data_IF_209084371912
#
_entry.id   IF_209084371912
#
_cell.length_a   1.000
_cell.length_b   1.000
_cell.length_c   1.000
_cell.angle_alpha   90.00
_cell.angle_beta   90.00
_cell.angle_gamma   90.00
#
_symmetry.space_group_name_H-M   'P 1'
#
loop_
_entity.id
_entity.type
_entity.pdbx_description
1 polymer ?
#
# COMPACT_ATOMS: atom_id res chain seq x y z
N UNK A 1 -6.09 -8.79 21.33
CA UNK A 1 -7.18 -8.88 21.89
C UNK A 1 -7.36 -9.35 22.92
N UNK A 2 -7.41 -10.15 23.34
CA UNK A 2 -7.61 -11.18 24.43
C UNK A 2 -6.78 -10.61 25.53
N UNK A 3 -5.62 -11.42 25.71
CA UNK A 3 -4.56 -10.05 26.78
C UNK A 3 -4.77 -9.04 27.23
N UNK A 4 -5.11 -8.14 26.69
CA UNK A 4 -5.47 -6.63 26.58
C UNK A 4 -6.83 -6.24 27.64
N UNK A 5 -7.47 -7.33 27.21
CA UNK A 5 -8.90 -7.68 28.05
C UNK A 5 -8.56 -8.54 29.55
N UNK A 6 -7.53 -9.07 29.50
CA UNK A 6 -7.15 -9.63 30.67
C UNK A 6 -6.05 -9.16 32.03
N UNK A 7 -5.17 -8.23 31.53
CA UNK A 7 -4.37 -7.53 31.91
C UNK A 7 -4.78 -6.42 33.11
N UNK A 8 -5.95 -6.17 33.07
CA UNK A 8 -6.37 -5.23 34.15
C UNK A 8 -6.29 -3.71 33.85
N UNK A 9 -5.16 -3.29 33.10
CA UNK A 9 -4.84 -2.00 32.92
C UNK A 9 -5.80 -1.13 32.31
N UNK A 10 -6.33 -0.24 32.92
CA UNK A 10 -7.52 1.17 32.99
C UNK A 10 -7.12 2.04 31.47
N UNK A 11 -7.66 1.70 30.54
CA UNK A 11 -7.44 3.25 29.14
C UNK A 11 -7.10 4.41 30.25
N UNK A 12 -5.79 5.59 29.30
CA UNK A 12 -5.68 6.25 29.81
C UNK A 12 -5.43 7.23 28.90
N UNK A 13 -5.54 8.70 28.90
CA UNK A 13 -5.66 9.95 28.46
C UNK A 13 -4.51 9.94 27.57
N UNK A 14 -4.34 9.72 25.77
CA UNK A 14 -3.04 10.14 25.31
C UNK A 14 -2.14 8.80 25.23
N UNK A 15 -2.63 7.55 25.92
CA UNK A 15 -1.53 6.27 26.63
C UNK A 15 -2.39 5.32 26.23
N UNK A 16 -2.66 4.87 24.47
CA UNK A 16 -2.42 3.58 24.25
C UNK A 16 -1.82 2.30 24.81
N UNK A 17 -2.44 1.27 25.26
CA UNK A 17 -1.94 -0.05 25.53
C UNK A 17 -1.72 -1.11 24.17
N UNK A 18 -1.90 -0.84 23.15
CA UNK A 18 -1.52 -1.75 21.96
C UNK A 18 -1.45 -0.94 20.98
N UNK A 19 -0.39 -1.28 20.14
CA UNK A 19 0.27 -0.30 19.12
C UNK A 19 0.20 -1.16 17.71
N UNK A 20 -0.56 -0.76 16.60
CA UNK A 20 -0.62 -1.81 15.55
C UNK A 20 0.36 -0.65 14.15
N UNK A 21 1.29 -0.94 13.53
CA UNK A 21 1.96 -0.12 12.55
C UNK A 21 1.94 -0.94 11.17
N UNK A 22 1.37 0.01 10.40
CA UNK A 22 1.15 -0.54 8.98
C UNK A 22 1.67 0.45 8.37
N UNK A 23 2.20 0.23 6.78
CA UNK A 23 2.80 1.22 5.59
C UNK A 23 1.49 2.03 5.36
N UNK A 24 0.33 1.68 4.90
CA UNK A 24 -0.62 2.20 4.23
C UNK A 24 -1.69 2.41 4.82
N UNK A 25 -2.68 3.64 4.41
CA UNK A 25 -3.75 4.13 5.05
C UNK A 25 -4.76 3.44 5.10
N UNK A 26 -5.08 2.58 3.79
CA UNK A 26 -5.66 1.48 3.62
C UNK A 26 -5.68 0.48 4.31
N UNK A 27 -4.81 -0.27 4.45
CA UNK A 27 -4.30 -1.32 5.20
C UNK A 27 -4.63 -0.92 6.66
N UNK A 28 -4.49 0.34 7.33
CA UNK A 28 -4.49 0.61 8.71
C UNK A 28 -6.46 0.04 8.88
N UNK A 29 -6.78 0.77 7.55
CA UNK A 29 -8.41 0.73 7.45
C UNK A 29 -8.55 -0.17 7.42
N UNK A 30 -8.34 -1.61 6.84
CA UNK A 30 -8.87 -2.92 6.35
C UNK A 30 -7.98 -3.79 8.08
N UNK A 31 -7.18 -3.66 9.07
CA UNK A 31 -7.24 -3.81 10.22
C UNK A 31 -8.69 -3.27 10.98
N UNK A 32 -8.51 -2.55 11.03
CA UNK A 32 -9.95 -1.70 11.98
C UNK A 32 -11.05 -2.29 11.21
N UNK A 33 -11.35 -1.94 10.00
CA UNK A 33 -12.12 -3.07 9.77
C UNK A 33 -12.73 -4.99 10.28
N UNK A 34 -11.55 -5.05 10.72
CA UNK A 34 -11.31 -6.59 10.97
C UNK A 34 -11.49 -6.47 12.59
N UNK A 35 -11.11 -5.23 13.53
CA UNK A 35 -10.83 -5.39 14.74
C UNK A 35 -12.01 -4.95 15.18
N UNK A 36 -12.70 -4.14 14.68
CA UNK A 36 -13.70 -3.60 15.47
C UNK A 36 -15.27 -3.96 15.84
N UNK A 37 -14.87 -5.27 15.38
CA UNK A 37 -16.30 -6.86 15.60
C UNK A 37 -15.75 -7.17 17.27
N UNK A 38 -14.26 -7.07 17.19
CA UNK A 38 -13.63 -7.89 18.32
C UNK A 38 -13.11 -6.55 19.40
N UNK A 39 -13.09 -5.45 19.03
CA UNK A 39 -13.02 -3.93 19.67
C UNK A 39 -14.44 -4.17 20.61
N UNK A 40 -15.70 -4.19 20.06
CA UNK A 40 -17.21 -3.74 20.45
C UNK A 40 -17.25 -4.87 21.80
N UNK A 41 -17.14 -6.11 20.82
CA UNK A 41 -17.11 -7.39 21.93
C UNK A 41 -16.43 -7.22 23.11
N UNK A 42 -15.06 -6.62 23.54
CA UNK A 42 -14.57 -6.65 24.24
C UNK A 42 -14.07 -5.39 25.16
N UNK A 43 -14.98 -4.65 24.61
CA UNK A 43 -15.47 -2.62 25.18
C UNK A 43 -13.61 -2.08 25.15
N UNK A 44 -13.34 -2.68 24.46
CA UNK A 44 -11.59 -1.46 23.86
C UNK A 44 -12.15 -0.73 22.42
N UNK A 45 -11.24 0.21 22.98
CA UNK A 45 -11.36 1.06 21.81
C UNK A 45 -9.92 1.28 20.88
N UNK A 46 -10.65 1.33 19.54
CA UNK A 46 -9.58 1.75 18.55
C UNK A 46 -9.34 3.01 18.16
N UNK A 47 -8.54 3.20 16.95
CA UNK A 47 -8.30 4.48 16.58
C UNK A 47 -7.31 4.44 15.41
N UNK A 48 -7.84 5.24 14.57
CA UNK A 48 -6.72 5.41 12.69
C UNK A 48 -5.97 6.54 13.17
N UNK A 49 -4.75 6.78 12.89
CA UNK A 49 -3.98 7.67 12.99
C UNK A 49 -2.84 7.34 11.87
N UNK A 50 -3.42 8.21 10.56
CA UNK A 50 -2.81 8.08 9.20
C UNK A 50 -2.74 10.10 9.07
N UNK A 51 -1.64 10.44 7.92
CA UNK A 51 -1.78 11.40 7.44
C UNK A 51 -2.84 11.68 6.66
N UNK A 52 -2.37 12.89 5.77
CA UNK A 52 -3.83 13.63 4.31
C UNK A 52 -5.43 13.67 5.17
N UNK A 53 -5.13 13.34 6.20
CA UNK A 53 -6.88 13.70 7.09
C UNK A 53 -6.08 14.93 8.44
N UNK A 54 -6.92 16.04 8.81
CA UNK A 54 -6.39 16.95 9.64
C UNK A 54 -6.04 15.78 11.36
N UNK A 55 -5.41 16.69 12.02
CA UNK A 55 -4.91 16.38 13.45
C UNK A 55 -5.78 16.77 14.14
N UNK A 56 -6.52 17.11 14.51
CA UNK A 56 -7.18 17.85 15.81
C UNK A 56 -8.50 16.57 16.22
N UNK A 57 -9.18 15.77 14.82
CA UNK A 57 -9.54 14.24 15.73
C UNK A 57 -8.92 13.53 16.14
N UNK A 58 -8.03 13.17 15.31
CA UNK A 58 -6.97 12.04 16.39
C UNK A 58 -6.50 13.05 17.74
N UNK A 59 -5.90 13.88 17.99
CA UNK A 59 -5.69 14.56 18.73
C UNK A 59 -6.67 14.65 19.90
N UNK A 60 -8.35 15.10 19.32
CA UNK A 60 -9.51 14.94 20.74
C UNK A 60 -9.34 13.17 21.02
N UNK A 61 -9.66 12.33 19.94
CA UNK A 61 -9.71 10.86 20.26
C UNK A 61 -8.98 10.09 21.44
N UNK A 62 -7.66 10.58 21.04
CA UNK A 62 -5.99 10.51 22.08
C UNK A 62 -6.33 10.63 23.35
N UNK A 63 -7.01 12.25 23.13
CA UNK A 63 -7.07 12.93 24.89
C UNK A 63 -8.40 12.27 25.54
N UNK A 64 -9.09 11.44 24.84
CA UNK A 64 -10.67 10.89 25.57
C UNK A 64 -10.14 9.65 25.56
N UNK A 65 -8.64 8.95 25.87
CA UNK A 65 -8.45 7.74 25.96
C UNK A 65 -8.62 7.00 24.83
N UNK A 66 -7.76 6.26 24.83
CA UNK A 66 -8.13 4.74 23.36
C UNK A 66 -7.43 3.35 24.58
N UNK A 67 -7.68 2.24 23.97
CA UNK A 67 -6.57 1.16 23.83
C UNK A 67 -5.89 0.57 23.08
N UNK A 68 -6.13 0.95 21.56
CA UNK A 68 -5.73 0.63 20.60
C UNK A 68 -5.45 1.51 19.67
N UNK A 69 -3.89 1.77 19.07
CA UNK A 69 -4.43 3.00 18.23
C UNK A 69 -3.27 2.23 16.78
N UNK A 70 -3.69 2.21 15.46
CA UNK A 70 -3.68 1.60 14.39
C UNK A 70 -2.59 3.28 13.64
N UNK A 71 -1.45 2.78 13.46
CA UNK A 71 -1.41 3.61 12.36
C UNK A 71 -0.27 3.70 11.53
N UNK A 72 -0.12 4.95 10.64
CA UNK A 72 1.26 5.19 9.59
C UNK A 72 2.42 5.87 10.39
N UNK A 73 3.36 4.79 10.18
CA UNK A 73 4.57 5.65 11.51
C UNK A 73 4.69 7.49 11.26
N UNK A 74 4.43 7.70 10.10
CA UNK A 74 4.98 9.00 10.05
C UNK A 74 3.99 10.19 10.79
N UNK A 75 2.73 9.95 11.13
CA UNK A 75 1.67 10.78 11.60
C UNK A 75 1.73 10.43 13.22
N UNK A 76 1.78 8.87 13.32
CA UNK A 76 2.26 9.05 15.03
C UNK A 76 3.51 9.33 15.11
N UNK A 77 4.54 9.41 14.75
CA UNK A 77 5.46 10.13 14.99
C UNK A 77 5.59 11.53 15.50
N UNK A 78 4.51 12.06 14.38
CA UNK A 78 4.43 13.61 14.66
C UNK A 78 3.53 13.94 16.28
N UNK A 79 2.37 12.98 16.29
CA UNK A 79 1.47 13.25 17.76
C UNK A 79 2.53 12.74 19.02
N UNK A 80 3.23 12.00 18.69
CA UNK A 80 4.51 11.65 19.69
C UNK A 80 5.60 12.48 20.07
N UNK A 81 5.67 13.42 18.96
CA UNK A 81 6.85 14.76 19.41
C UNK A 81 5.42 15.47 19.75
N UNK A 82 4.96 15.70 19.49
CA UNK A 82 3.70 16.94 19.86
C UNK A 82 3.34 16.56 21.33
N UNK A 83 3.62 15.40 22.01
CA UNK A 83 3.37 15.38 23.43
C UNK A 83 1.52 14.64 23.28
N UNK A 84 0.71 14.69 22.30
CA UNK A 84 -0.67 13.65 22.16
C UNK A 84 -0.56 12.31 21.73
N UNK A 85 0.13 11.89 22.19
CA UNK A 85 0.64 10.16 22.27
C UNK A 85 2.14 9.49 23.25
N UNK A 86 1.43 8.94 24.08
CA UNK A 86 3.00 8.58 24.93
C UNK A 86 2.72 6.75 24.89
N UNK A 87 3.60 6.23 24.25
CA UNK A 87 3.61 5.11 23.92
C UNK A 87 4.21 4.43 25.02
N UNK A 88 4.65 4.24 26.50
CA UNK A 88 5.27 3.81 27.43
C UNK A 88 4.35 2.85 28.05
N UNK A 89 2.91 3.11 27.96
CA UNK A 89 2.01 2.40 28.20
C UNK A 89 1.79 0.96 27.33
N UNK A 90 2.25 1.00 26.39
CA UNK A 90 1.84 -0.42 25.10
C UNK A 90 2.36 -1.74 25.65
N UNK A 91 1.54 -2.32 25.97
CA UNK A 91 1.52 -3.77 26.10
C UNK A 91 1.91 -4.64 25.17
N UNK A 92 1.45 -4.47 23.84
CA UNK A 92 1.42 -5.50 22.55
C UNK A 92 1.70 -4.06 21.25
N UNK A 93 2.53 -4.78 20.51
CA UNK A 93 3.05 -3.90 18.92
C UNK A 93 3.19 -4.97 18.45
N UNK A 94 2.60 -4.75 17.17
CA UNK A 94 2.09 -5.15 16.15
C UNK A 94 2.82 -4.15 14.86
N UNK A 95 3.86 -5.41 14.28
CA UNK A 95 4.06 -4.19 12.56
C UNK A 95 3.90 -5.78 11.44
N UNK A 96 2.85 -4.66 10.14
CA UNK A 96 2.15 -5.69 9.73
C UNK A 96 2.83 -5.03 8.13
N UNK A 97 3.12 -5.53 6.96
CA UNK A 97 3.57 -5.78 5.65
C UNK A 97 5.09 -4.79 6.00
N UNK A 98 6.02 -5.45 7.13
CA UNK A 98 7.26 -5.11 7.76
C UNK A 98 8.14 -4.60 6.64
N UNK A 99 8.22 -5.69 5.00
CA UNK A 99 8.75 -5.48 4.40
C UNK A 99 8.87 -4.14 3.17
N UNK A 100 7.10 -4.14 3.07
CA UNK A 100 6.78 -2.62 2.48
C UNK A 100 7.19 -1.44 3.55
N UNK A 101 7.04 -1.18 4.53
CA UNK A 101 7.87 -0.15 5.43
C UNK A 101 9.53 -0.48 5.25
N UNK A 102 10.29 -1.07 4.94
CA UNK A 102 11.10 -1.12 4.55
C UNK A 102 11.28 -0.57 2.55
N UNK A 103 10.56 -0.97 1.90
CA UNK A 103 10.70 -0.19 0.27
C UNK A 103 9.59 1.47 0.49
N UNK A 104 8.92 1.66 1.50
CA UNK A 104 8.76 3.02 1.74
C UNK A 104 9.98 4.03 2.51
N UNK A 105 10.58 3.46 2.68
CA UNK A 105 11.97 3.98 3.36
C UNK A 105 11.38 4.30 5.28
N UNK A 106 10.22 3.74 5.92
CA UNK A 106 9.81 4.07 6.92
C UNK A 106 10.04 3.79 8.23
N UNK A 107 11.00 2.73 7.97
CA UNK A 107 12.11 2.01 9.39
C UNK A 107 12.48 2.52 10.22
N UNK A 108 13.35 4.03 9.83
CA UNK A 108 13.97 5.21 11.08
C UNK A 108 12.96 5.08 11.75
N UNK A 109 11.25 5.64 10.84
CA UNK A 109 10.57 5.83 11.73
C UNK A 109 10.11 5.22 13.06
N UNK A 110 9.83 3.55 12.17
CA UNK A 110 9.39 2.62 13.38
C UNK A 110 9.98 2.37 14.36
N UNK A 111 11.43 2.48 14.05
CA UNK A 111 12.79 1.99 14.89
C UNK A 111 12.64 3.50 16.05
N UNK A 112 12.10 4.62 15.83
CA UNK A 112 11.78 5.95 16.63
C UNK A 112 10.45 5.57 17.48
N UNK A 113 9.34 4.83 16.87
CA UNK A 113 8.25 4.19 17.52
C UNK A 113 8.64 3.68 18.47
N UNK A 114 9.17 1.90 18.04
CA UNK A 114 9.16 1.29 19.18
C UNK A 114 10.60 1.18 20.21
N UNK A 115 10.97 2.47 19.84
CA UNK A 115 12.15 2.88 20.92
C UNK A 115 11.57 3.58 22.28
N UNK A 116 10.13 3.81 22.21
CA UNK A 116 9.36 4.66 22.86
C UNK A 116 8.40 3.77 23.66
N UNK A 117 8.34 2.19 23.30
CA UNK A 117 7.56 1.23 23.66
C UNK A 117 8.28 0.13 24.66
N UNK A 118 8.30 -0.16 25.95
CA UNK A 118 8.44 -0.54 26.76
C UNK A 118 9.33 -2.36 26.31
N UNK A 119 10.60 -2.66 26.57
CA UNK A 119 11.37 -3.29 25.63
C UNK A 119 10.56 -4.44 26.07
N UNK A 120 9.98 -5.15 27.02
CA UNK A 120 8.98 -6.14 27.44
C UNK A 120 7.49 -6.54 26.86
N UNK A 121 7.18 -5.53 26.11
CA UNK A 121 6.04 -5.58 25.26
C UNK A 121 5.90 -7.00 24.69
N UNK A 122 4.76 -7.75 24.13
CA UNK A 122 4.72 -8.17 23.47
C UNK A 122 4.77 -7.55 21.75
N UNK A 123 6.08 -8.26 20.91
CA UNK A 123 5.82 -8.16 19.23
C UNK A 123 5.82 -9.15 19.05
N UNK A 124 4.57 -8.84 17.67
CA UNK A 124 4.45 -9.71 16.82
C UNK A 124 4.66 -8.64 15.16
N UNK A 125 5.45 -9.67 14.30
CA UNK A 125 5.82 -8.60 12.82
C UNK A 125 5.56 -9.81 11.56
N UNK A 126 4.50 -9.08 10.50
CA UNK A 126 4.04 -9.78 10.18
C UNK A 126 4.74 -8.96 8.61
N UNK A 127 5.03 -10.25 7.42
CA UNK A 127 6.26 -9.60 6.15
C UNK A 127 5.81 -10.48 5.25
N UNK A 128 5.87 -10.18 4.25
CA UNK A 128 5.73 -11.22 2.68
C UNK A 128 6.88 -11.56 2.56
N UNK A 129 8.42 -11.08 3.17
CA UNK A 129 9.78 -11.04 2.79
C UNK A 129 10.19 -10.82 3.62
N UNK A 130 11.48 -11.78 4.11
CA UNK A 130 12.66 -11.25 5.17
C UNK A 130 13.70 -10.80 4.43
N UNK A 131 13.81 -9.53 4.29
CA UNK A 131 15.33 -9.36 3.86
C UNK A 131 16.19 -8.29 4.98
N UNK A 132 17.32 -7.92 4.83
CA UNK A 132 18.20 -7.11 5.61
C UNK A 132 17.67 -6.07 6.37
N UNK A 133 16.80 -4.98 5.58
CA UNK A 133 15.33 -4.27 6.40
C UNK A 133 14.88 -4.72 7.24
N UNK A 134 14.31 -5.78 6.96
CA UNK A 134 13.33 -6.44 8.18
C UNK A 134 13.70 -7.06 9.06
N UNK A 135 15.28 -7.61 8.45
CA UNK A 135 16.28 -8.38 9.46
C UNK A 135 16.55 -7.42 10.80
N UNK A 136 17.26 -6.27 10.44
CA UNK A 136 17.50 -5.41 11.36
C UNK A 136 16.24 -4.44 12.53
N UNK A 137 14.90 -5.26 12.03
CA UNK A 137 13.77 -5.10 13.07
C UNK A 137 13.71 -6.36 14.16
N UNK A 138 13.95 -7.67 13.67
CA UNK A 138 13.92 -8.53 14.07
C UNK A 138 14.87 -8.83 14.88
N UNK A 139 16.43 -8.92 14.48
CA UNK A 139 17.26 -8.69 15.72
C UNK A 139 16.77 -7.70 16.84
N UNK A 140 16.60 -6.76 16.34
CA UNK A 140 16.71 -5.64 17.25
C UNK A 140 15.22 -5.67 18.22
N UNK A 141 14.33 -6.19 18.14
CA UNK A 141 12.66 -5.47 18.69
C UNK A 141 12.20 -7.27 19.20
N UNK A 142 12.41 -7.97 18.65
CA UNK A 142 12.11 -9.15 19.16
C UNK A 142 13.30 -10.29 20.15
N UNK A 143 12.68 -10.95 20.80
CA UNK A 143 13.24 -11.88 22.18
C UNK A 143 12.28 -12.85 21.63
N UNK A 144 13.50 -14.32 21.88
CA UNK A 144 12.79 -15.67 21.37
C UNK A 144 11.93 -15.73 20.25
N UNK A 145 11.69 -15.73 19.20
CA UNK A 145 10.56 -15.30 18.31
C UNK A 145 10.06 -16.66 17.58
N UNK A 146 9.22 -17.17 17.99
CA UNK A 146 8.25 -18.18 17.52
C UNK A 146 8.47 -18.01 15.77
N UNK A 147 9.15 -18.27 15.38
CA UNK A 147 9.22 -17.96 13.81
C UNK A 147 7.97 -19.21 13.05
N UNK A 148 7.02 -18.79 12.54
CA UNK A 148 6.07 -19.45 11.41
C UNK A 148 6.43 -18.74 10.30
N UNK A 149 6.54 -19.53 9.99
CA UNK A 149 6.87 -19.59 8.17
C UNK A 149 5.61 -20.11 7.65
N UNK A 150 4.71 -19.03 7.26
CA UNK A 150 4.15 -20.22 5.77
C UNK A 150 4.64 -20.29 4.82
N UNK A 151 5.63 -21.56 4.84
CA UNK A 151 5.97 -22.17 4.06
C UNK A 151 5.00 -22.52 2.80
N UNK A 152 5.01 -21.67 1.56
CA UNK A 152 4.27 -21.48 0.43
C UNK A 152 4.20 -22.37 -0.22
N UNK A 153 3.73 -23.83 0.28
CA UNK A 153 4.26 -25.00 -0.59
C UNK A 153 3.76 -25.55 -1.81
N UNK A 154 4.78 -24.64 -2.94
CA UNK A 154 4.13 -24.16 -4.03
C UNK A 154 3.59 -22.94 -3.56
N UNK A 155 4.13 -21.36 -3.81
CA UNK A 155 3.28 -20.63 -3.79
C UNK A 155 2.03 -21.17 -5.10
N UNK A 156 0.86 -20.34 -5.29
CA UNK A 156 0.00 -20.53 -6.11
C UNK A 156 0.69 -19.70 -7.61
N UNK A 157 1.69 -19.33 -8.32
CA UNK A 157 2.31 -19.51 -8.95
C UNK A 157 1.74 -20.31 -10.03
N UNK A 158 1.66 -21.99 -9.53
CA UNK A 158 1.28 -23.20 -9.89
C UNK A 158 -0.17 -23.14 -11.01
N UNK A 159 -0.86 -22.03 -10.31
CA UNK A 159 -2.08 -21.75 -10.86
C UNK A 159 -2.49 -19.95 -11.13
N UNK A 160 -1.57 -19.81 -11.37
CA UNK A 160 -1.40 -18.22 -12.30
C UNK A 160 -0.91 -17.89 -13.50
N UNK A 161 -1.61 -17.64 -14.84
CA UNK A 161 -0.65 -18.14 -16.32
C UNK A 161 -0.45 -16.57 -16.49
N UNK A 162 1.16 -16.51 -17.18
CA UNK A 162 1.65 -15.23 -17.54
C UNK A 162 1.60 -15.13 -18.48
N UNK A 163 1.25 -14.20 -19.13
CA UNK A 163 1.20 -13.47 -20.66
C UNK A 163 1.98 -12.11 -20.60
N UNK A 164 3.30 -12.13 -21.38
CA UNK A 164 3.86 -10.73 -21.94
C UNK A 164 3.04 -11.07 -23.18
N UNK A 165 2.73 -9.80 -23.59
CA UNK A 165 2.68 -9.26 -24.88
C UNK A 165 3.09 -8.20 -24.93
N UNK A 166 3.55 -8.29 -26.08
CA UNK A 166 4.87 -7.37 -27.26
C UNK A 166 4.01 -6.69 -28.10
N UNK A 167 3.83 -5.19 -27.59
CA UNK A 167 2.93 -4.37 -28.65
C UNK A 167 3.97 -3.07 -28.60
N UNK A 168 3.26 -2.64 -29.56
CA UNK A 168 3.71 -1.20 -30.42
C UNK A 168 2.81 0.26 -29.87
N UNK A 169 3.73 0.90 -29.80
CA UNK A 169 3.11 2.15 -28.52
C UNK A 169 1.78 2.75 -28.72
N UNK A 170 1.59 2.59 -30.74
CA UNK A 170 -0.01 2.69 -30.86
C UNK A 170 -0.81 1.98 -30.82
N UNK A 171 -0.50 0.33 -30.82
CA UNK A 171 -1.58 -0.66 -30.36
C UNK A 171 -1.30 -0.50 -28.91
N UNK A 172 -0.81 -0.36 -27.92
CA UNK A 172 -0.42 -0.40 -26.67
C UNK A 172 -2.06 0.01 -25.76
N UNK A 173 -2.33 1.19 -26.13
CA UNK A 173 -3.52 1.68 -25.44
C UNK A 173 -5.24 0.77 -25.95
N UNK A 174 -5.05 0.13 -27.05
CA UNK A 174 -6.14 -0.31 -27.36
C UNK A 174 -6.20 -2.08 -26.90
N UNK A 175 -5.07 -2.36 -26.65
CA UNK A 175 -4.76 -3.79 -26.24
C UNK A 175 -5.20 -3.65 -24.55
N UNK A 176 -4.63 -2.36 -24.24
CA UNK A 176 -5.02 -2.16 -22.61
C UNK A 176 -6.59 -2.24 -22.66
N UNK A 177 -7.20 -1.55 -23.26
CA UNK A 177 -9.08 -1.57 -23.02
C UNK A 177 -9.61 -2.69 -23.91
N UNK A 178 -9.70 -3.17 -24.94
CA UNK A 178 -9.76 -5.02 -24.74
C UNK A 178 -9.88 -5.37 -23.99
N UNK A 179 -8.65 -5.59 -23.32
CA UNK A 179 -8.07 -6.85 -22.13
C UNK A 179 -8.93 -6.44 -20.53
N UNK A 180 -9.08 -4.69 -20.51
CA UNK A 180 -9.83 -4.13 -19.21
C UNK A 180 -11.31 -4.35 -19.72
N UNK A 181 -12.21 -4.05 -20.61
CA UNK A 181 -13.82 -4.62 -21.07
C UNK A 181 -13.97 -5.63 -21.31
N UNK A 182 -13.15 -6.58 -20.96
CA UNK A 182 -13.71 -8.20 -20.16
C UNK A 182 -14.24 -7.97 -19.27
N UNK A 183 -15.00 -9.88 -18.88
CA UNK A 183 -15.81 -9.55 -17.63
C UNK A 183 -15.22 -9.90 -16.73
N UNK A 184 -15.40 -9.90 -15.24
CA UNK A 184 -14.74 -10.06 -13.96
C UNK A 184 -13.36 -8.73 -13.30
N UNK A 185 -12.98 -8.15 -12.02
CA UNK A 185 -12.28 -7.33 -11.67
C UNK A 185 -11.52 -7.21 -12.38
N UNK A 186 -11.05 -6.13 -13.03
CA UNK A 186 -9.22 -6.16 -13.75
C UNK A 186 -8.33 -5.17 -12.89
N UNK A 187 -7.33 -5.12 -12.32
CA UNK A 187 -6.25 -4.22 -11.93
C UNK A 187 -5.21 -3.63 -13.13
N UNK A 188 -5.20 -2.75 -13.15
CA UNK A 188 -3.97 -1.81 -14.32
C UNK A 188 -3.05 -1.02 -13.57
N UNK A 189 -1.78 -2.02 -13.47
CA UNK A 189 -0.46 -1.34 -12.95
C UNK A 189 0.00 -0.19 -14.06
N UNK A 190 0.54 1.17 -13.97
CA UNK A 190 1.13 2.13 -14.31
C UNK A 190 1.89 2.17 -13.62
N UNK A 191 3.36 3.03 -13.92
CA UNK A 191 4.33 3.36 -13.61
C UNK A 191 4.38 4.47 -12.84
N UNK A 192 3.57 5.71 -13.16
CA UNK A 192 3.71 7.13 -12.70
C UNK A 192 1.67 7.63 -12.65
N UNK A 193 1.64 8.23 -11.53
CA UNK A 193 0.98 8.70 -10.97
C UNK A 193 0.40 9.44 -12.17
N UNK A 194 0.29 10.43 -13.23
CA UNK A 194 0.01 10.82 -14.28
C UNK A 194 0.07 10.16 -15.78
N UNK A 195 0.64 8.44 -15.65
CA UNK A 195 0.18 7.50 -16.36
C UNK A 195 -1.20 6.93 -15.85
N UNK A 196 -1.18 6.62 -15.11
CA UNK A 196 -2.19 6.32 -14.38
C UNK A 196 -3.42 6.27 -14.66
N UNK A 197 -3.52 8.30 -14.43
CA UNK A 197 -4.67 9.22 -14.36
C UNK A 197 -5.17 9.62 -15.78
N UNK A 198 -4.24 9.10 -17.28
CA UNK A 198 -3.66 9.59 -18.11
C UNK A 198 -4.51 8.04 -18.54
N UNK A 199 -4.67 6.79 -18.59
CA UNK A 199 -4.59 5.53 -18.64
C UNK A 199 -6.28 5.67 -18.30
N UNK A 200 -6.72 5.84 -17.19
CA UNK A 200 -8.31 5.86 -16.82
C UNK A 200 -9.02 7.02 -17.48
N UNK A 201 -9.10 8.45 -18.21
CA UNK A 201 -9.23 8.91 -18.97
C UNK A 201 -9.47 8.38 -20.14
N UNK A 202 -8.64 7.43 -20.99
CA UNK A 202 -8.73 6.80 -21.91
C UNK A 202 -9.22 5.64 -22.06
N UNK A 203 -9.69 4.96 -21.01
CA UNK A 203 -10.55 3.95 -20.44
C UNK A 203 -11.94 4.35 -20.73
N UNK A 204 -12.38 4.96 -19.63
CA UNK A 204 -13.61 6.26 -19.57
C UNK A 204 -14.14 6.32 -20.74
N UNK A 205 -13.56 7.20 -21.32
CA UNK A 205 -13.55 7.93 -22.66
C UNK A 205 -13.99 6.63 -24.22
N UNK A 206 -13.37 5.59 -23.69
CA UNK A 206 -13.82 4.23 -24.81
C UNK A 206 -15.20 3.55 -23.81
N UNK A 207 -15.59 3.98 -23.01
CA UNK A 207 -17.10 3.25 -21.93
C UNK A 207 -16.46 2.09 -21.45
N UNK A 208 -15.57 2.13 -20.78
CA UNK A 208 -14.84 1.16 -19.87
C UNK A 208 -14.46 1.77 -18.48
N UNK A 209 -15.66 1.87 -17.25
CA UNK A 209 -15.73 2.07 -16.21
C UNK A 209 -14.67 2.13 -15.39
N UNK A 210 -13.75 2.83 -15.57
CA UNK A 210 -12.39 2.83 -14.65
C UNK A 210 -12.26 3.98 -13.67
N UNK A 211 -11.49 3.56 -12.54
CA UNK A 211 -10.89 4.54 -11.31
C UNK A 211 -9.78 4.48 -11.50
N UNK A 212 -8.88 5.53 -11.03
CA UNK A 212 -7.41 5.85 -10.40
C UNK A 212 -7.24 5.79 -9.11
N UNK A 213 -6.23 5.41 -8.81
CA UNK A 213 -5.61 4.80 -7.64
C UNK A 213 -4.40 5.25 -7.78
N UNK A 214 -3.57 6.33 -7.15
CA UNK A 214 -2.25 7.09 -7.14
C UNK A 214 -1.83 8.42 -5.60
N UNK A 215 -0.75 8.35 -5.62
CA UNK A 215 -0.52 8.69 -4.33
C UNK A 215 -1.08 10.34 -4.15
N UNK A 216 -1.68 10.91 -5.27
CA UNK A 216 -1.82 12.63 -5.29
C UNK A 216 -3.22 12.52 -5.39
N UNK A 217 -4.00 11.43 -4.96
CA UNK A 217 -5.46 11.44 -4.41
C UNK A 217 -5.88 12.05 -3.23
N UNK A 218 -6.83 12.55 -2.85
CA UNK A 218 -7.23 12.91 -1.29
C UNK A 218 -7.50 11.73 -0.87
N UNK A 219 -8.14 11.58 0.46
CA UNK A 219 -8.51 10.32 1.15
C UNK A 219 -10.00 10.08 0.40
N UNK A 220 -10.66 11.36 0.52
CA UNK A 220 -12.42 11.27 0.29
C UNK A 220 -12.11 10.43 -1.21
N UNK A 221 -11.48 10.90 -2.19
CA UNK A 221 -11.20 11.02 -3.95
C UNK A 221 -10.67 8.73 -3.40
N UNK A 222 -9.84 8.14 -2.80
CA UNK A 222 -9.11 6.98 -2.61
C UNK A 222 -10.10 6.54 -1.98
N UNK A 223 -10.99 6.73 -1.45
CA UNK A 223 -12.40 5.81 -0.22
C UNK A 223 -13.04 5.68 -1.71
N UNK A 224 -13.76 6.53 -2.27
CA UNK A 224 -14.91 6.48 -3.56
C UNK A 224 -14.06 5.69 -4.55
N UNK A 225 -13.35 5.72 -4.48
CA UNK A 225 -12.53 4.81 -6.01
C UNK A 225 -12.48 3.74 -5.78
N UNK A 226 -11.96 3.07 -4.56
CA UNK A 226 -12.21 1.40 -4.07
C UNK A 226 -13.29 1.21 -3.44
N UNK A 227 -14.26 2.13 -3.17
CA UNK A 227 -15.59 1.35 -3.35
C UNK A 227 -16.12 1.14 -3.89
N UNK A 228 -15.93 1.84 -5.28
CA UNK A 228 -16.73 1.73 -6.73
C UNK A 228 -16.23 0.38 -7.36
N UNK A 229 -14.77 0.24 -7.28
CA UNK A 229 -13.72 -0.98 -7.58
C UNK A 229 -14.52 -2.41 -6.52
N UNK A 230 -14.66 -2.38 -5.58
CA UNK A 230 -15.55 -3.34 -4.51
C UNK A 230 -16.40 -3.53 -5.32
N UNK A 231 -17.64 -2.87 -5.24
CA UNK A 231 -18.68 -3.14 -4.95
C UNK A 231 -18.93 -2.80 -6.96
N UNK A 232 -18.24 -2.46 -7.47
CA UNK A 232 -18.45 -3.80 -9.15
C UNK A 232 -19.42 -2.12 -10.41
N UNK A 233 -19.35 -1.03 -9.52
CA UNK A 233 -19.57 -0.11 -10.36
C UNK A 233 -18.29 0.74 -11.14
N UNK A 234 -17.17 0.17 -10.85
CA UNK A 234 -15.85 0.22 -11.56
C UNK A 234 -15.49 -1.23 -12.21
N UNK A 235 -15.65 -1.79 -13.06
CA UNK A 235 -14.96 -3.29 -13.13
C UNK A 235 -13.35 -2.73 -13.30
N UNK A 236 -12.75 -1.82 -13.48
CA UNK A 236 -11.40 -1.46 -13.97
C UNK A 236 -10.22 -0.73 -12.77
N UNK A 237 -9.36 -1.07 -12.07
CA UNK A 237 -8.77 -0.09 -10.94
C UNK A 237 -7.44 0.32 -11.92
N UNK A 238 -7.21 1.52 -12.15
CA UNK A 238 -5.66 1.76 -12.62
C UNK A 238 -4.87 2.27 -11.47
N UNK A 239 -3.66 1.92 -11.51
CA UNK A 239 -3.09 2.34 -10.04
C UNK A 239 -1.43 2.16 -10.10
N UNK A 240 -0.62 2.76 -9.13
CA UNK A 240 0.70 2.96 -8.53
C UNK A 240 1.21 2.14 -7.93
N UNK A 241 2.36 1.35 -7.92
CA UNK A 241 2.58 0.28 -7.08
C UNK A 241 2.64 0.77 -5.27
N UNK A 242 2.86 2.04 -4.78
CA UNK A 242 2.73 2.59 -3.32
C UNK A 242 1.29 2.63 -3.48
N UNK A 243 0.42 3.12 -4.35
CA UNK A 243 -0.84 2.94 -3.81
C UNK A 243 -1.84 1.94 -4.15
N UNK A 244 -1.41 0.72 -4.28
CA UNK A 244 -2.18 -0.47 -4.40
C UNK A 244 -1.88 -1.67 -3.65
N UNK A 245 -0.38 -1.55 -2.97
CA UNK A 245 -0.14 -2.38 -1.85
C UNK A 245 -1.43 -2.04 -0.47
N UNK A 246 -1.50 -2.96 0.44
CA UNK A 246 -2.51 -3.01 0.86
C UNK A 246 -3.80 -2.35 0.60
N UNK A 247 -4.27 -2.59 -0.72
CA UNK A 247 -5.23 -3.12 -1.20
C UNK A 247 -6.25 -4.81 -0.85
N UNK A 248 -6.62 -4.38 -0.08
CA UNK A 248 -7.54 -6.31 -0.20
C UNK A 248 -8.84 -5.85 -1.15
N UNK A 249 -8.66 -6.84 -2.10
CA UNK A 249 -9.89 -6.50 -3.20
C UNK A 249 -9.97 -8.03 -3.80
N UNK A 250 -11.26 -8.90 -3.57
CA UNK A 250 -11.47 -10.06 -4.04
C UNK A 250 -11.94 -10.23 -5.41
N UNK A 251 -11.85 -11.54 -5.87
CA UNK A 251 -12.21 -11.66 -7.17
C UNK A 251 -11.47 -10.73 -8.12
N UNK A 252 -10.41 -10.33 -8.35
CA UNK A 252 -9.28 -9.96 -9.49
C UNK A 252 -9.35 -10.94 -10.57
N UNK A 253 -9.97 -11.08 -11.42
CA UNK A 253 -9.55 -11.89 -12.30
C UNK A 253 -8.13 -11.93 -13.37
N UNK A 254 -8.07 -11.09 -13.22
CA UNK A 254 -7.18 -10.21 -14.01
C UNK A 254 -5.97 -9.13 -14.27
N UNK A 255 -4.74 -9.04 -13.84
CA UNK A 255 -3.82 -7.97 -13.62
C UNK A 255 -2.87 -8.04 -14.89
N UNK A 256 -3.13 -6.44 -15.21
CA UNK A 256 -2.47 -5.62 -16.72
C UNK A 256 -1.37 -4.84 -16.10
N UNK A 257 -0.39 -5.37 -16.07
CA UNK A 257 0.93 -4.39 -15.93
C UNK A 257 1.36 -3.92 -17.11
N UNK A 258 0.36 -2.51 -17.39
CA UNK A 258 0.26 -1.44 -18.60
C UNK A 258 1.57 -1.12 -18.71
N UNK A 259 2.58 -0.82 -17.50
CA UNK A 259 4.07 -0.66 -17.63
C UNK A 259 4.26 -1.89 -16.95
N UNK A 260 6.10 -2.25 -17.36
CA UNK A 260 6.41 -3.44 -16.49
C UNK A 260 6.95 -2.78 -15.08
N UNK A 261 6.92 -3.33 -14.06
CA UNK A 261 7.27 -2.99 -12.90
C UNK A 261 9.54 -2.80 -13.16
N UNK A 262 9.81 -2.19 -12.56
CA UNK A 262 11.48 -1.80 -12.56
C UNK A 262 11.73 -3.86 -11.77
N UNK A 263 11.16 -4.17 -10.46
CA UNK A 263 11.93 -5.27 -9.60
C UNK A 263 11.04 -6.43 -9.50
N UNK A 264 11.43 -7.14 -9.33
CA UNK A 264 11.13 -8.77 -9.23
C UNK A 264 10.10 -9.28 -7.85
N UNK A 265 10.28 -8.07 -6.82
CA UNK A 265 9.31 -8.22 -6.12
C UNK A 265 8.19 -7.33 -6.52
N UNK A 266 8.55 -6.48 -7.13
CA UNK A 266 7.19 -5.46 -7.47
C UNK A 266 6.40 -6.70 -8.36
N UNK A 267 6.82 -7.07 -9.34
CA UNK A 267 6.04 -8.08 -9.95
C UNK A 267 5.17 -9.31 -9.69
N UNK A 268 6.01 -9.67 -8.40
CA UNK A 268 5.12 -10.58 -7.91
C UNK A 268 3.94 -10.05 -6.95
N UNK A 269 4.62 -8.77 -6.16
CA UNK A 269 3.52 -8.44 -5.27
C UNK A 269 1.89 -7.89 -6.08
N UNK A 270 2.21 -7.52 -7.21
CA UNK A 270 1.48 -6.91 -8.00
C UNK A 270 0.41 -8.44 -8.57
N UNK A 271 1.30 -9.60 -8.77
CA UNK A 271 0.88 -10.66 -9.52
C UNK A 271 -0.02 -11.25 -8.32
N UNK A 272 -0.03 -11.27 -7.11
CA UNK A 272 -0.34 -11.71 -5.64
C UNK A 272 -2.18 -10.88 -5.72
N UNK A 273 -2.37 -10.16 -6.64
CA UNK A 273 -3.70 -9.26 -6.58
C UNK A 273 -4.94 -10.02 -6.94
N UNK A 274 -4.50 -11.01 -7.80
CA UNK A 274 -4.95 -12.65 -8.42
C UNK A 274 -4.77 -13.53 -7.67
N UNK A 275 -5.90 -14.69 -8.31
CA UNK A 275 -5.24 -16.09 -7.59
C UNK A 275 -5.72 -16.24 -6.06
N UNK A 276 -6.57 -15.11 -5.50
CA UNK A 276 -7.18 -15.46 -4.00
C UNK A 276 -8.73 -15.95 -3.98
N UNK A 277 -8.22 -16.45 -2.55
CA UNK A 277 -9.72 -17.97 -2.52
C UNK A 277 -9.70 -19.19 -3.77
N UNK A 278 -8.98 -19.29 -4.32
CA UNK A 278 -8.53 -20.32 -4.85
C UNK A 278 -8.96 -20.85 -6.67
N UNK A 279 -8.78 -19.55 -6.94
CA UNK A 279 -9.71 -19.29 -8.60
C UNK A 279 -7.88 -18.88 -9.25
N UNK A 280 -8.21 -19.61 -10.20
CA UNK A 280 -7.06 -19.00 -11.47
C UNK A 280 -6.99 -17.66 -11.45
N UNK A 281 -5.64 -17.64 -12.18
CA UNK A 281 -5.97 -15.84 -11.97
C UNK A 281 -4.62 -15.49 -12.85
N UNK A 282 -4.87 -14.88 -14.30
CA UNK A 282 -4.12 -14.21 -15.38
C UNK A 282 -3.28 -12.97 -14.95
N UNK A 283 -2.12 -12.97 -15.33
CA UNK A 283 -1.07 -11.81 -15.39
C UNK A 283 -0.87 -11.65 -16.64
N UNK A 284 -0.73 -10.45 -17.36
CA UNK A 284 -0.41 -10.14 -18.28
C UNK A 284 0.72 -8.89 -18.26
N UNK A 285 1.66 -9.23 -19.39
CA UNK A 285 2.75 -7.79 -19.00
C UNK A 285 3.12 -7.03 -20.47
N UNK A 286 2.26 -6.53 -20.51
CA UNK A 286 2.70 -5.04 -21.66
C UNK A 286 4.38 -4.57 -22.36
N UNK A 287 4.51 -5.00 -22.97
CA UNK A 287 6.43 -4.90 -23.63
C UNK A 287 6.62 -4.29 -24.95
N UNK A 288 7.06 -3.55 -24.65
CA UNK A 288 7.84 -2.27 -25.70
C UNK A 288 8.77 -2.89 -26.23
N UNK A 289 9.46 -2.51 -27.79
CA UNK A 289 10.68 -3.22 -28.12
C UNK A 289 11.83 -2.67 -26.97
N UNK A 290 12.09 -1.21 -26.47
CA UNK A 290 12.94 -0.47 -26.10
C UNK A 290 13.24 -1.61 -24.35
N UNK A 291 12.03 -2.19 -23.90
CA UNK A 291 11.72 -2.84 -22.69
C UNK A 291 12.35 -4.40 -22.77
N UNK A 292 12.73 -4.80 -24.20
CA UNK A 292 12.85 -6.46 -23.73
C UNK A 292 13.62 -6.77 -23.12
N UNK A 293 14.99 -6.53 -22.83
CA UNK A 293 16.47 -6.69 -22.44
C UNK A 293 15.41 -7.03 -20.70
N UNK A 294 15.08 -5.42 -20.55
CA UNK A 294 14.20 -5.34 -18.72
C UNK A 294 13.64 -6.46 -18.23
N UNK A 295 12.68 -6.73 -19.42
CA UNK A 295 11.31 -7.85 -18.91
C UNK A 295 11.92 -9.57 -19.20
N UNK A 296 13.05 -9.66 -19.72
CA UNK A 296 13.25 -11.10 -19.77
C UNK A 296 13.93 -10.92 -18.36
N UNK A 297 14.74 -9.45 -18.12
CA UNK A 297 15.99 -10.22 -16.75
C UNK A 297 14.45 -9.73 -15.46
N UNK A 298 13.59 -9.78 -15.40
CA UNK A 298 12.52 -9.30 -14.55
C UNK A 298 11.38 -10.95 -14.47
N UNK A 299 11.04 -10.95 -15.29
CA UNK A 299 10.68 -12.73 -15.52
C UNK A 299 11.58 -13.40 -14.90
N UNK A 300 12.56 -13.40 -15.62
CA UNK A 300 13.80 -14.72 -14.84
C UNK A 300 13.71 -14.21 -13.40
N UNK A 301 14.23 -12.81 -12.94
CA UNK A 301 14.14 -12.76 -11.59
C UNK A 301 13.41 -13.30 -10.21
N UNK A 302 12.22 -13.18 -11.51
CA UNK A 302 10.65 -13.77 -10.44
C UNK A 302 10.54 -14.73 -10.72
N UNK A 303 11.04 -15.73 -11.09
CA UNK A 303 10.90 -17.01 -10.97
C UNK A 303 10.08 -17.35 -12.07
N UNK A 304 9.05 -16.67 -13.01
CA UNK A 304 7.93 -17.12 -13.94
C UNK A 304 8.38 -17.16 -15.44
N UNK A 305 7.89 -18.60 -16.07
CA UNK A 305 7.84 -18.52 -17.29
C UNK A 305 6.45 -17.98 -17.83
N UNK A 306 6.73 -16.91 -18.43
CA UNK A 306 5.48 -16.25 -19.42
C UNK A 306 5.30 -16.60 -21.02
N UNK A 307 4.14 -16.88 -21.48
CA UNK A 307 3.85 -16.91 -22.81
C UNK A 307 4.68 -15.91 -23.60
N UNK A 308 5.15 -15.69 -24.50
CA UNK A 308 5.31 -14.13 -24.86
C UNK A 308 4.77 -14.51 -26.49
N UNK A 309 3.87 -12.89 -26.53
CA UNK A 309 3.23 -13.18 -28.31
C UNK A 309 3.62 -11.57 -28.67
N UNK A 310 3.73 -11.70 -29.90
CA UNK A 310 3.84 -10.25 -30.39
C UNK A 310 2.45 -10.00 -30.74
N UNK A 311 1.62 -8.74 -30.38
CA UNK A 311 0.39 -8.58 -30.67
C UNK A 311 0.28 -7.27 -31.44
N UNK A 312 -0.32 -6.83 -32.82
CA UNK A 312 -0.25 -5.93 -33.56
C UNK A 312 -1.40 -5.48 -33.59
N UNK A 313 -2.86 -6.01 -32.79
CA UNK A 313 -3.79 -5.29 -32.74
C UNK A 313 -4.71 -6.08 -31.64
N UNK A 314 -6.14 -5.33 -31.73
CA UNK A 314 -7.11 -6.06 -30.85
C UNK A 314 -7.97 -7.07 -31.56
N UNK A 315 -7.50 -7.48 -32.66
CA UNK A 315 -8.05 -8.63 -33.73
C UNK A 315 -7.11 -10.31 -33.29
N UNK A 316 -6.45 -9.80 -32.48
CA UNK A 316 -5.08 -10.83 -32.52
C UNK A 316 -5.95 -12.10 -31.15
N UNK A 317 -6.15 -13.44 -31.68
CA UNK A 317 -6.84 -14.09 -31.16
C UNK A 317 -6.28 -14.34 -29.51
N UNK A 318 -5.27 -14.58 -29.14
CA UNK A 318 -4.48 -14.77 -28.03
C UNK A 318 -5.26 -13.38 -26.42
N UNK A 319 -5.93 -12.62 -27.04
CA UNK A 319 -6.40 -11.35 -25.87
C UNK A 319 -8.61 -12.25 -25.75
N UNK A 320 -8.59 -13.13 -26.77
CA UNK A 320 -9.70 -13.85 -26.25
C UNK A 320 -9.31 -15.09 -25.47
N UNK A 321 -8.49 -15.79 -25.37
CA UNK A 321 -7.64 -17.06 -25.12
C UNK A 321 -7.26 -15.76 -23.59
N UNK A 322 -6.44 -15.08 -23.65
CA UNK A 322 -6.30 -14.34 -21.96
C UNK A 322 -7.23 -14.16 -20.90
N UNK A 323 -8.02 -13.06 -21.49
CA UNK A 323 -9.53 -12.86 -21.26
C UNK A 323 -10.77 -13.33 -22.14
N UNK A 324 -11.46 -14.19 -21.41
CA UNK A 324 -12.44 -14.66 -22.55
C UNK A 324 -13.56 -14.04 -21.92
N UNK A 325 -15.04 -14.08 -22.60
CA UNK A 325 -15.59 -13.36 -22.56
C UNK A 325 -16.47 -12.00 -24.01
N UNK A 326 -17.14 -11.56 -23.91
CA UNK A 326 -18.14 -10.44 -24.45
C UNK A 326 -16.94 -9.17 -23.98
N UNK A 327 -17.09 -8.23 -24.85
CA UNK A 327 -16.27 -7.34 -24.45
C UNK A 327 -17.66 -6.16 -24.03
N UNK A 328 -17.40 -5.33 -22.97
CA UNK A 328 -18.36 -4.13 -22.72
C UNK A 328 -17.51 -3.13 -22.91
N UNK A 329 -18.75 -2.08 -23.47
CA UNK A 329 -18.14 -0.48 -23.87
C UNK A 329 -19.57 -0.10 -23.86
N UNK A 330 -19.62 0.88 -22.70
CA UNK A 330 -20.46 1.55 -22.44
C UNK A 330 -20.33 2.93 -23.03
N UNK A 331 -21.74 4.05 -22.77
CA UNK A 331 -21.46 5.42 -23.44
C UNK A 331 -20.26 5.54 -22.65
N UNK A 332 -19.23 7.12 -23.55
CA UNK A 332 -18.05 7.61 -23.05
C UNK A 332 -17.89 7.95 -21.62
N UNK A 333 -17.48 7.99 -20.40
CA UNK A 333 -17.98 8.27 -19.20
C UNK A 333 -16.86 9.57 -19.59
N UNK A 334 -17.18 10.45 -19.73
CA UNK A 334 -16.97 11.89 -19.03
C UNK A 334 -16.68 12.03 -17.64
N UNK A 335 -15.70 12.31 -17.07
CA UNK A 335 -15.92 13.36 -15.76
C UNK A 335 -16.31 13.93 -15.45
N UNK A 336 -17.53 14.18 -14.62
CA UNK A 336 -18.28 15.43 -14.51
C UNK A 336 -17.46 16.45 -14.30
N UNK A 337 -17.06 17.73 -14.96
CA UNK A 337 -16.25 18.75 -14.28
C UNK A 337 -16.55 19.17 -12.78
N UNK A 338 -15.58 18.61 -11.77
CA UNK A 338 -16.10 18.76 -10.44
C UNK A 338 -16.04 20.23 -10.12
N UNK A 339 -17.56 20.64 -9.67
CA UNK A 339 -17.93 21.94 -9.41
C UNK A 339 -17.26 22.53 -8.38
N UNK A 340 -16.32 23.27 -8.81
CA UNK A 340 -15.61 23.62 -7.66
C UNK A 340 -16.40 24.98 -6.97
N UNK A 341 -17.09 24.24 -5.82
CA UNK A 341 -18.42 25.43 -5.35
C UNK A 341 -17.57 26.28 -4.68
N UNK A 342 -17.85 28.00 -5.82
CA UNK A 342 -16.63 28.93 -5.00
C UNK A 342 -17.06 29.32 -4.39
N UNK A 343 -16.14 29.70 -3.02
CA UNK A 343 -16.07 29.87 -1.44
C UNK A 343 -17.23 31.01 -1.60
N UNK A 344 -18.33 30.54 -0.75
CA UNK A 344 -19.05 31.34 -0.87
C UNK A 344 -19.02 32.80 -0.10
N UNK A 345 -19.03 33.95 -0.64
CA UNK A 345 -18.84 35.27 -0.20
C UNK A 345 -18.69 35.50 1.52
N UNK A 346 -17.96 35.87 2.23
CA UNK A 346 -17.71 35.41 3.42
C UNK A 346 -18.19 36.90 4.02
N UNK A 347 -19.71 37.10 4.13
CA UNK A 347 -20.40 38.47 4.36
C UNK A 347 -19.56 39.13 5.96
N UNK A 348 -19.40 40.20 5.55
CA UNK A 348 -18.47 40.87 6.53
C UNK A 348 -19.22 41.06 7.58
N UNK A 349 -18.87 40.27 8.75
CA UNK A 349 -19.43 40.79 10.08
C UNK A 349 -19.78 42.35 10.19
N UNK A 350 -20.88 42.83 10.18
CA UNK A 350 -21.51 44.15 10.90
C UNK A 350 -20.81 44.05 12.24
N UNK A 351 -20.58 45.51 12.51
CA UNK A 351 -20.11 45.39 14.40
C UNK A 351 -21.52 45.48 14.75
N UNK A 352 -21.81 44.67 15.50
CA UNK A 352 -22.97 45.36 16.87
C UNK A 352 -22.79 46.58 17.09
N UNK A 353 -23.92 47.22 16.69
CA UNK A 353 -24.29 48.54 17.05
C UNK A 353 -24.24 48.65 18.96
N UNK A 354 -24.13 49.98 19.72
CA UNK A 354 -24.36 50.48 20.88
C UNK A 354 -25.58 50.50 20.99
N UNK A 355 -26.46 50.74 22.49
CA UNK A 355 -27.67 51.45 21.89
C UNK A 355 -27.28 53.13 22.67
N UNK A 356 -27.96 54.17 22.05
CA UNK A 356 -27.80 55.44 22.26
C UNK A 356 -28.51 55.57 23.00
N UNK A 357 -27.87 57.07 23.69
CA UNK A 357 -28.38 58.02 24.95
C UNK A 357 -28.00 59.31 24.41
N UNK A 358 -29.35 59.92 23.78
CA UNK A 358 -29.57 61.16 24.32
C UNK A 358 -28.53 62.29 24.51
N UNK A 359 -28.53 63.47 24.32
CA UNK A 359 -27.19 64.56 24.20
C UNK A 359 -27.35 66.05 23.64
N UNK A 360 -28.26 66.59 23.36
CA UNK A 360 -28.53 68.01 23.36
C UNK A 360 -28.04 68.44 21.61
N UNK A 361 -28.04 69.99 21.43
CA UNK A 361 -27.75 70.19 20.08
C UNK A 361 -26.88 71.48 20.02
N UNK A 362 -26.36 72.28 19.03
CA UNK A 362 -25.88 73.76 18.82
C UNK A 362 -24.44 73.29 18.12
N UNK A 363 -24.11 73.81 17.26
CA UNK A 363 -24.01 75.62 17.36
C UNK A 363 -23.50 75.90 15.75
N UNK A 364 -23.69 76.63 15.24
CA UNK A 364 -23.99 77.27 13.71
C UNK A 364 -22.55 77.92 13.06
N UNK A 365 -22.12 77.72 12.01
CA UNK A 365 -20.99 78.70 11.03
C UNK A 365 -19.89 79.49 11.94
N UNK A 366 -19.47 80.06 10.94
CA UNK A 366 -18.73 79.76 8.92
C UNK A 366 -17.33 79.54 8.86
N UNK A 367 -17.04 79.63 7.78
CA UNK A 367 -16.10 80.52 6.85
C UNK A 367 -14.74 81.22 7.58
N UNK A 368 -13.15 80.70 7.16
CA UNK A 368 -12.18 81.54 6.93
C UNK A 368 -10.54 81.52 7.11
N UNK A 369 -10.00 81.78 5.76
CA UNK A 369 -8.76 82.09 5.18
C UNK A 369 -7.88 81.45 6.08
N UNK A 370 -6.79 80.78 5.51
CA UNK A 370 -5.49 81.01 5.43
C UNK A 370 -4.25 81.11 6.08
N UNK A 371 -3.48 80.01 5.89
CA UNK A 371 -1.96 80.48 5.66
C UNK A 371 -0.98 79.18 5.75
N UNK A 372 0.33 79.09 5.23
CA UNK A 372 1.12 78.99 4.41
C UNK A 372 2.19 78.14 4.51
N UNK A 373 2.67 77.33 4.03
CA UNK A 373 3.96 76.60 4.56
C UNK A 373 3.94 75.22 5.37
N UNK A 374 4.66 73.75 5.11
CA UNK A 374 5.55 73.46 3.62
C UNK A 374 6.37 72.17 3.78
N UNK A 375 6.40 71.77 2.42
CA UNK A 375 7.43 70.70 2.40
C UNK A 375 7.07 69.71 1.81
N UNK A 376 7.60 69.15 0.55
CA UNK A 376 7.65 68.29 -0.76
C UNK A 376 8.59 67.13 -0.39
N UNK A 377 8.50 65.96 -0.95
CA UNK A 377 8.82 65.82 -2.74
C UNK A 377 7.50 64.48 -3.24
N UNK A 378 7.52 64.86 -4.46
CA UNK A 378 6.73 63.93 -5.20
C UNK A 378 6.60 62.56 -5.49
N UNK A 379 6.20 61.98 -6.37
CA UNK A 379 6.32 60.30 -6.65
C UNK A 379 6.39 59.71 -8.44
N UNK A 380 6.93 58.71 -8.01
CA UNK A 380 7.29 58.15 -9.77
C UNK A 380 6.27 57.20 -10.56
N UNK A 381 5.79 57.49 -11.54
CA UNK A 381 5.31 56.75 -12.59
C UNK A 381 5.71 55.43 -13.14
N UNK A 382 4.51 54.62 -13.70
CA UNK A 382 5.37 53.50 -14.85
C UNK A 382 5.67 53.12 -15.65
N UNK A 383 6.36 52.04 -16.03
CA UNK A 383 7.53 51.85 -17.50
C UNK A 383 6.33 51.38 -18.64
N UNK A 384 6.72 51.44 -19.95
CA UNK A 384 6.14 51.01 -21.22
C UNK A 384 6.93 50.09 -21.59
N UNK A 385 7.06 48.91 -22.47
CA UNK A 385 7.47 48.02 -23.37
C UNK A 385 8.72 48.36 -24.89
N UNK A 386 9.54 47.69 -25.44
CA UNK A 386 9.40 47.39 -26.43
C UNK A 386 10.57 46.09 -26.27
N UNK A 387 10.51 45.59 -28.20
CA UNK A 387 10.94 44.21 -28.35
C UNK A 387 12.75 44.18 -28.45
N UNK A 388 13.59 43.60 -28.84
CA UNK A 388 13.98 42.24 -29.89
C UNK A 388 14.83 40.88 -30.27
N UNK A 389 14.71 40.79 -31.13
CA UNK A 389 16.04 39.61 -31.03
C UNK A 389 16.61 39.48 -32.67
N UNK A 390 17.56 39.13 -33.12
CA UNK A 390 18.04 37.29 -32.93
C UNK A 390 19.50 37.25 -33.22
N UNK A 391 20.15 36.59 -34.19
CA UNK A 391 20.04 34.88 -34.25
C UNK A 391 21.27 34.24 -34.14
N UNK A 392 21.55 32.88 -34.26
CA UNK A 392 22.55 32.13 -35.11
C UNK A 392 24.06 32.12 -34.42
N UNK A 393 24.93 31.22 -34.55
CA UNK A 393 25.25 30.39 -35.11
C UNK A 393 26.01 29.07 -34.32
N UNK A 394 26.46 27.64 -35.25
CA UNK A 394 27.47 26.83 -34.38
C UNK A 394 29.07 26.90 -35.31
N UNK A 395 30.15 25.89 -34.76
CA UNK A 395 30.54 24.87 -35.53
C UNK A 395 31.09 23.99 -34.76
N UNK A 396 31.52 22.96 -35.43
CA UNK A 396 32.00 21.01 -34.85
C UNK A 396 33.80 20.86 -34.76
N UNK A 397 33.65 19.73 -34.02
CA UNK A 397 34.52 18.46 -34.66
C UNK A 397 35.93 18.80 -34.23
N UNK A 398 36.33 17.63 -33.59
CA UNK A 398 38.05 17.09 -33.40
C UNK A 398 38.75 18.02 -32.25
N UNK A 399 39.81 17.10 -31.64
CA UNK A 399 40.45 16.13 -31.15
C UNK A 399 40.82 15.49 -30.29
N UNK A 400 41.19 13.84 -29.84
CA UNK A 400 41.79 13.15 -28.95
C UNK A 400 43.48 14.03 -28.68
N UNK A 401 43.91 13.56 -27.39
CA UNK A 401 43.62 12.21 -26.29
C UNK A 401 44.00 12.02 -25.37
N UNK A 402 43.52 10.89 -24.36
CA UNK A 402 43.36 10.57 -22.78
C UNK A 402 44.97 10.82 -22.65
N UNK A 403 44.87 10.82 -20.73
CA UNK A 403 46.05 9.93 -20.46
C UNK A 403 44.92 9.25 -18.63
N UNK A 404 45.43 8.39 -17.77
CA UNK A 404 44.62 7.75 -17.05
C UNK A 404 44.75 7.89 -15.54
N UNK A 405 44.25 7.34 -14.53
CA UNK A 405 44.25 6.82 -13.37
C UNK A 405 43.72 5.55 -13.35
N UNK A 406 44.47 4.35 -12.67
CA UNK A 406 44.46 3.35 -12.04
C UNK A 406 44.45 3.61 -10.38
N UNK A 407 43.53 2.81 -10.16
CA UNK A 407 43.26 1.32 -9.66
C UNK A 407 44.57 0.82 -8.67
N UNK A 408 45.12 1.11 -7.60
CA UNK A 408 46.30 0.19 -7.05
C UNK A 408 45.53 -1.17 -6.78
N UNK A 409 46.38 -2.22 -6.71
CA UNK A 409 46.44 -3.64 -6.76
C UNK A 409 47.89 -4.03 -6.52
N UNK A 410 47.56 -4.61 -5.09
CA UNK A 410 49.11 -4.71 -4.19
C UNK A 410 48.65 -6.52 -3.43
N UNK A 411 50.41 -7.02 -4.16
CA UNK A 411 50.55 -8.41 -3.42
C UNK A 411 52.02 -8.90 -4.55
N UNK A 412 52.60 -9.94 -4.29
CA UNK A 412 51.64 -11.05 -3.20
C UNK A 412 52.91 -11.97 -3.05
N UNK A 413 52.81 -12.65 -1.55
CA UNK A 413 53.85 -13.61 -1.33
C UNK A 413 52.97 -15.09 -1.18
N UNK A 414 54.12 -16.20 -1.00
CA UNK A 414 53.88 -17.22 -0.58
C UNK A 414 55.06 -18.20 -0.36
N UNK A 415 55.04 -19.36 -0.23
CA UNK A 415 54.12 -20.34 1.20
C UNK A 415 55.02 -21.00 2.05
N UNK A 416 54.63 -22.21 2.79
CA UNK A 416 55.08 -23.25 3.53
C UNK A 416 55.72 -23.37 4.66
N UNK A 417 55.58 -24.48 5.31
CA UNK A 417 55.86 -25.32 6.34
C UNK A 417 55.48 -25.90 7.60
N UNK A 418 55.14 -26.73 8.35
CA UNK A 418 55.49 -27.25 9.66
C UNK A 418 54.99 -26.60 11.10
N UNK A 419 54.38 -27.40 11.86
CA UNK A 419 53.63 -28.41 12.54
C UNK A 419 53.18 -28.46 13.83
N UNK A 420 52.46 -29.73 14.03
CA UNK A 420 51.53 -29.20 15.04
C UNK A 420 51.90 -29.80 16.76
N UNK A 421 51.27 -30.29 17.91
CA UNK A 421 50.08 -31.59 17.77
C UNK A 421 49.41 -31.47 18.77
N UNK A 422 48.26 -32.35 18.43
CA UNK A 422 47.22 -32.83 19.84
C UNK A 422 46.78 -32.44 20.69
N UNK A 423 45.32 -32.66 20.86
CA UNK A 423 45.32 -33.53 22.08
C UNK A 423 43.61 -34.49 21.02
N UNK A 424 43.48 -35.19 21.83
CA UNK A 424 42.98 -36.54 21.58
C UNK A 424 41.13 -37.06 22.40
N UNK A 425 40.48 -37.90 21.90
CA UNK A 425 39.44 -39.45 22.44
C UNK A 425 38.25 -37.70 22.86
N UNK A 426 37.09 -39.11 23.08
CA UNK A 426 36.77 -40.82 22.60
C UNK A 426 35.49 -40.53 21.53
N UNK A 427 35.36 -41.12 20.52
CA UNK A 427 34.38 -41.34 20.30
C UNK A 427 33.88 -42.72 20.83
N UNK A 428 32.01 -43.33 20.64
CA UNK A 428 31.91 -44.77 20.74
C UNK A 428 30.76 -45.41 19.93
N UNK A 429 30.93 -46.21 19.23
CA UNK A 429 30.44 -47.24 18.72
C UNK A 429 29.02 -47.80 19.00
N UNK A 430 27.85 -48.64 19.22
CA UNK A 430 27.71 -49.30 18.22
C UNK A 430 25.87 -49.32 17.94
N UNK A 431 25.33 -49.93 17.19
CA UNK A 431 24.06 -49.89 15.90
C UNK A 431 23.54 -51.33 16.70
N UNK A 432 21.75 -50.99 16.28
CA UNK A 432 20.76 -52.14 16.04
C UNK A 432 19.89 -50.86 15.57
N UNK A 433 18.64 -51.40 14.66
CA UNK A 433 18.67 -52.26 13.48
C UNK A 433 17.32 -52.71 12.62
N UNK A 434 17.43 -53.44 11.72
CA UNK A 434 16.92 -53.37 10.25
C UNK A 434 15.50 -53.75 10.39
N UNK A 435 13.98 -53.71 10.71
CA UNK A 435 12.91 -54.29 10.28
C UNK A 435 12.26 -53.57 9.29
N UNK A 436 11.38 -54.46 8.57
CA UNK A 436 10.65 -53.87 7.74
C UNK A 436 9.37 -54.96 7.59
N UNK A 437 8.07 -53.88 7.21
CA UNK A 437 6.72 -54.58 6.74
C UNK A 437 6.14 -54.34 5.95
N UNK A 438 5.92 -54.21 5.17
CA UNK A 438 5.24 -54.91 3.93
C UNK A 438 3.80 -53.68 3.64
N UNK A 439 3.37 -52.99 2.45
CA UNK A 439 2.96 -52.95 1.68
C UNK A 439 0.88 -53.43 1.73
N UNK A 440 -0.46 -53.01 1.83
CA UNK A 440 -1.12 -54.00 1.03
C UNK A 440 -2.02 -52.87 0.21
N UNK A 441 -2.38 -53.31 -1.05
CA UNK A 441 -3.57 -52.37 -2.07
C UNK A 441 -3.66 -53.36 -2.95
N UNK A 442 -4.95 -53.22 -3.65
CA UNK A 442 -5.89 -53.38 -4.41
C UNK A 442 -7.63 -53.68 -4.03
N UNK A 443 -8.30 -52.87 -4.82
CA UNK A 443 -9.65 -52.82 -5.50
C UNK A 443 -10.83 -53.10 -4.39
N UNK A 444 -12.29 -52.60 -4.59
CA UNK A 444 -12.69 -52.38 -6.02
C UNK A 444 -13.89 -51.68 -5.67
N UNK A 445 -14.41 -50.78 -6.93
CA UNK A 445 -15.93 -50.69 -7.60
C UNK A 445 -17.11 -49.97 -6.94
N UNK A 446 -17.27 -48.69 -6.72
CA UNK A 446 -18.62 -48.05 -6.77
C UNK A 446 -19.38 -48.88 -8.19
N UNK A 447 -20.88 -48.09 -8.48
CA UNK A 447 -21.58 -47.28 -7.65
C UNK A 447 -23.19 -47.56 -7.10
N UNK A 448 -23.85 -46.56 -6.70
CA UNK A 448 -25.37 -46.61 -6.92
C UNK A 448 -26.11 -45.29 -6.18
N UNK A 449 -27.10 -44.73 -6.45
CA UNK A 449 -27.89 -43.66 -5.64
C UNK A 449 -28.71 -44.18 -4.80
N UNK A 450 -28.99 -44.01 -3.55
CA UNK A 450 -30.59 -43.07 -3.64
C UNK A 450 -30.89 -42.31 -2.57
N UNK A 451 -31.44 -41.27 -2.53
CA UNK A 451 -32.86 -40.64 -1.67
C UNK A 451 -32.39 -40.56 -0.23
N UNK A 452 -32.89 -38.92 0.12
CA UNK A 452 -33.07 -38.07 1.10
C UNK A 452 -34.00 -38.85 1.58
N UNK A 453 -35.02 -39.01 2.91
CA UNK A 453 -36.05 -38.01 3.34
C UNK A 453 -35.53 -37.35 4.55
N UNK A 454 -36.61 -36.30 5.33
CA UNK A 454 -36.73 -35.12 5.66
C UNK A 454 -36.63 -35.06 7.15
N UNK A 455 -35.74 -33.87 7.67
CA UNK A 455 -35.98 -33.35 9.06
C UNK A 455 -35.90 -34.14 10.50
N UNK A 456 -35.79 -33.43 10.93
CA UNK A 456 -35.99 -32.63 12.49
C UNK A 456 -35.54 -31.70 13.19
N UNK A 457 -35.63 -30.43 13.78
CA UNK A 457 -35.53 -29.27 14.52
C UNK A 457 -35.07 -29.81 15.96
N UNK A 458 -33.83 -29.21 16.16
CA UNK A 458 -33.31 -29.50 17.31
C UNK A 458 -32.79 -28.03 17.74
N UNK A 459 -32.53 -27.30 19.28
CA UNK A 459 -32.60 -26.49 19.38
C UNK A 459 -30.99 -25.43 19.69
N UNK A 460 -30.41 -24.35 19.18
CA UNK A 460 -29.49 -23.64 20.14
C UNK A 460 -30.02 -23.61 21.28
N UNK A 461 -28.89 -24.77 22.43
CA UNK A 461 -28.67 -24.53 23.55
C UNK A 461 -27.70 -24.98 24.29
N UNK A 462 -27.46 -26.30 23.28
CA UNK A 462 -26.43 -26.99 24.45
C UNK A 462 -24.91 -27.08 23.84
N UNK A 463 -24.50 -26.69 22.88
CA UNK A 463 -23.09 -26.69 22.86
C UNK A 463 -21.82 -25.88 23.22
N UNK A 464 -22.81 -24.83 24.27
CA UNK A 464 -21.87 -24.19 24.79
C UNK A 464 -21.03 -24.46 26.63
N UNK A 465 -22.01 -25.52 26.42
CA UNK A 465 -21.19 -25.95 28.38
C UNK A 465 -20.02 -27.06 28.15
N UNK A 466 -19.67 -27.88 27.23
CA UNK A 466 -18.40 -28.40 26.53
C UNK A 466 -16.79 -28.17 26.42
N UNK A 467 -16.86 -26.93 26.20
CA UNK A 467 -15.46 -26.72 25.95
C UNK A 467 -14.76 -26.12 26.97
N UNK A 468 -15.84 -26.00 28.11
CA UNK A 468 -15.00 -25.01 29.46
C UNK A 468 -13.84 -25.76 30.61
N UNK A 469 -13.87 -26.63 30.05
CA UNK A 469 -13.17 -28.43 31.21
C UNK A 469 -12.02 -29.05 30.58
N UNK A 470 -11.48 -28.64 29.45
CA UNK A 470 -10.27 -29.41 28.66
C UNK A 470 -9.11 -28.47 28.85
N UNK A 471 -8.67 -27.38 29.71
CA UNK A 471 -7.72 -26.75 29.76
C UNK A 471 -7.27 -26.27 31.02
N UNK A 472 -7.13 -27.65 31.49
CA UNK A 472 -6.45 -26.99 33.09
C UNK A 472 -5.52 -28.82 33.99
N UNK A 473 -4.77 -28.86 32.91
CA UNK A 473 -3.37 -30.22 33.59
C UNK A 473 -2.61 -30.27 32.36
N UNK A 474 -1.78 -29.47 31.64
CA UNK A 474 -0.21 -29.81 30.79
C UNK A 474 -0.11 -28.60 31.08
#
# INVERSE_FOLDING_TARGET
MARLATSGTRRAPNRPRALILAPTRELVTQIEASLAPLAAATGLRSINIFGGVGPNPQIAALKQGVDIVIACPGRLEDHVKSGHADLSSVEITVLDEADHMADLGFLPGVKRLLDRTPKNCQRLLFSATLDAGVDVLVDRYLHDPVVHSVDSAQSPVAAMVHHVLHVDNSTRINVVADLAAAPGRTIVFARTKYGAKNLTRQLNSRGIAAVELHGNLSQNARTRNLTAFSDGSAGVLVATDIAARGIHVDDVSLVVHADPPVEHKAYLHRSGRTARAGNEGTVVTLMQDAQVSDVRSLTRKAGVKPTITRVNGTDHPVLREIAPGERVFGDPIRPEPTVQTAPAPRRQGGKPGQPGKSGQPRRNRPNGSSCNGGGAPEPDPAPVAADNAAATAAPDVRTTPAQAAREEVCGPARPLLRSGPHRLFRSGHAPHALAALRSVAATSSAPSRTALPRANRISLSAAAARFHRACSTA
#
